data_IF_311019700608
#
_entry.id   IF_311019700608
#
_cell.length_a   1.000
_cell.length_b   1.000
_cell.length_c   1.000
_cell.angle_alpha   90.00
_cell.angle_beta   90.00
_cell.angle_gamma   90.00
#
_symmetry.space_group_name_H-M   'P 1'
#
loop_
_entity.id
_entity.type
_entity.pdbx_description
1 polymer ?
#
# COMPACT_ATOMS: atom_id res chain seq x y z
N UNK A 1 -1.23 2.03 16.44
CA UNK A 1 -0.93 0.72 15.08
C UNK A 1 -0.30 1.30 14.28
N UNK A 2 1.19 0.72 14.23
CA UNK A 2 2.05 0.79 12.47
C UNK A 2 1.38 0.29 11.42
N UNK A 3 1.40 0.14 10.13
CA UNK A 3 0.96 -0.10 8.96
C UNK A 3 2.55 -1.14 8.84
N UNK A 4 2.83 -2.24 8.91
CA UNK A 4 3.52 -3.20 8.55
C UNK A 4 3.81 -3.60 6.87
N UNK A 5 4.99 -3.60 6.39
CA UNK A 5 5.31 -4.10 5.05
C UNK A 5 4.40 -5.75 5.06
N UNK A 6 4.57 -6.12 5.94
CA UNK A 6 3.83 -7.86 6.12
C UNK A 6 2.51 -7.11 5.88
N UNK A 7 1.71 -6.39 6.56
CA UNK A 7 0.40 -6.33 6.71
C UNK A 7 0.02 -5.87 5.24
N UNK A 8 0.50 -4.96 4.26
CA UNK A 8 0.60 -4.85 3.08
C UNK A 8 0.63 -5.99 2.48
N UNK A 9 1.56 -6.75 2.25
CA UNK A 9 1.55 -8.04 1.25
C UNK A 9 0.36 -9.14 1.65
N UNK A 10 -0.07 -8.80 2.55
CA UNK A 10 -1.55 -9.66 3.16
C UNK A 10 -2.87 -8.99 2.68
N UNK A 11 -2.96 -7.73 2.29
CA UNK A 11 -4.00 -7.69 1.99
C UNK A 11 -3.77 -6.53 0.53
N UNK A 12 -2.58 -7.23 -0.09
CA UNK A 12 -2.86 -7.02 -1.56
C UNK A 12 -2.17 -8.36 -1.97
N UNK A 13 -2.74 -9.51 -1.57
CA UNK A 13 -2.74 -10.56 -1.89
C UNK A 13 -3.65 -11.02 -3.14
N UNK A 14 -3.11 -11.41 -3.88
CA UNK A 14 -4.25 -11.70 -5.07
C UNK A 14 -4.78 -10.17 -5.87
N UNK A 15 -3.87 -9.24 -6.11
CA UNK A 15 -3.54 -8.14 -7.03
C UNK A 15 -2.90 -8.82 -8.16
N UNK A 16 -3.22 -8.63 -9.24
CA UNK A 16 -2.73 -8.58 -10.80
C UNK A 16 -1.76 -7.92 -10.86
N UNK A 17 -0.10 -8.37 -10.99
CA UNK A 17 0.81 -7.56 -11.00
C UNK A 17 1.25 -7.33 -12.69
N UNK A 18 1.36 -6.23 -13.63
CA UNK A 18 1.82 -5.29 -13.04
C UNK A 18 0.14 -4.24 -12.82
N UNK A 19 0.45 -3.66 -11.50
CA UNK A 19 -0.59 -3.21 -10.83
C UNK A 19 -0.23 -1.21 -10.75
N UNK A 20 -0.82 -0.86 -11.15
CA UNK A 20 -1.05 1.06 -10.69
C UNK A 20 -1.43 1.15 -9.20
N UNK A 21 -1.26 2.66 -9.10
CA UNK A 21 -1.46 2.99 -7.60
C UNK A 21 -3.36 3.13 -7.33
N UNK A 22 -4.13 3.26 -8.61
CA UNK A 22 -5.38 3.47 -8.63
C UNK A 22 -6.49 1.75 -8.38
N UNK A 23 -5.21 0.84 -9.19
CA UNK A 23 -5.71 -0.44 -8.87
C UNK A 23 -5.70 -0.83 -7.41
N UNK A 24 -4.46 -0.24 -6.95
CA UNK A 24 -4.09 -0.98 -5.74
C UNK A 24 -4.82 -0.49 -4.64
N UNK A 25 -5.71 0.79 -4.88
CA UNK A 25 -6.48 1.71 -3.88
C UNK A 25 -7.77 0.63 -4.38
N UNK A 26 -8.10 0.99 -5.41
CA UNK A 26 -9.69 -0.22 -5.61
C UNK A 26 -9.26 -1.26 -5.19
N UNK A 27 -8.46 -1.91 -5.60
CA UNK A 27 -8.66 -3.38 -4.61
C UNK A 27 -8.50 -3.40 -3.22
N UNK A 28 -7.90 -2.68 -2.39
CA UNK A 28 -7.58 -2.43 -1.08
C UNK A 28 -9.40 -1.93 -0.74
N UNK A 29 -9.88 -1.08 -1.17
CA UNK A 29 -11.14 -0.44 -0.86
C UNK A 29 -12.16 -1.73 -1.30
N UNK A 30 -12.42 -2.39 -1.76
CA UNK A 30 -13.23 -3.48 -1.99
C UNK A 30 -12.58 -4.70 -0.73
N UNK A 31 -11.44 -4.60 -0.01
CA UNK A 31 -11.10 -5.38 1.03
C UNK A 31 -11.89 -5.01 2.23
N UNK A 32 -13.12 -5.98 2.67
CA UNK A 32 -14.07 -5.67 3.83
C UNK A 32 -12.88 -5.07 5.28
N UNK A 33 -11.42 -5.99 5.21
CA UNK A 33 -10.86 -6.00 6.53
C UNK A 33 -9.58 -4.83 6.54
N UNK A 34 -9.69 -4.00 5.47
CA UNK A 34 -8.39 -2.90 5.29
C UNK A 34 -8.68 -2.25 6.69
N UNK A 35 -7.63 -1.63 7.33
CA UNK A 35 -7.58 -0.94 8.05
C UNK A 35 -7.24 0.73 6.93
N UNK A 36 -8.10 1.53 7.50
CA UNK A 36 -7.95 2.92 6.94
C UNK A 36 -6.58 3.92 6.62
N UNK A 37 -5.78 3.10 7.94
CA UNK A 37 -4.19 4.06 7.73
C UNK A 37 -3.13 2.90 6.61
N UNK A 38 -3.91 1.94 6.06
CA UNK A 38 -3.16 1.73 4.95
C UNK A 38 -3.96 2.15 3.45
N UNK A 39 -5.02 2.61 3.37
CA UNK A 39 -5.61 2.95 2.23
C UNK A 39 -4.75 4.63 2.43
N UNK A 40 -5.02 5.30 3.31
CA UNK A 40 -3.70 6.71 3.07
C UNK A 40 -2.58 6.32 2.84
N UNK A 41 -2.21 5.32 2.71
CA UNK A 41 -0.54 5.25 2.43
C UNK A 41 -0.68 5.07 1.10
N UNK A 42 -1.62 4.00 0.69
CA UNK A 42 -1.79 3.56 -0.76
C UNK A 42 -2.07 4.82 -1.30
N UNK A 43 -2.64 6.06 -0.70
CA UNK A 43 -3.40 7.05 -1.57
C UNK A 43 -1.85 8.03 -2.19
N UNK A 44 -0.71 8.16 -0.95
CA UNK A 44 0.44 8.95 -1.14
C UNK A 44 1.43 7.98 -1.97
N UNK A 45 0.71 6.84 -2.04
CA UNK A 45 1.59 6.46 -3.50
C UNK A 45 2.01 7.16 -4.40
N UNK A 46 3.48 7.22 -5.01
CA UNK A 46 3.74 7.92 -6.72
C UNK A 46 2.35 7.06 -7.75
N UNK A 47 2.39 8.36 -8.56
CA UNK A 47 1.71 7.58 -9.96
C UNK A 47 2.50 7.06 -10.74
N UNK A 48 2.64 5.44 -10.57
CA UNK A 48 3.81 4.53 -11.01
C UNK A 48 3.22 3.04 -10.87
N UNK A 49 3.47 2.44 -12.00
CA UNK A 49 3.06 1.11 -11.93
C UNK A 49 4.01 0.40 -11.03
N UNK A 50 3.67 -0.83 -10.78
CA UNK A 50 3.99 -1.71 -9.81
C UNK A 50 4.44 -2.91 -10.41
N UNK A 51 5.63 -3.54 -10.76
CA UNK A 51 5.86 -4.66 -11.26
C UNK A 51 5.51 -5.94 -10.35
N UNK A 52 5.05 -6.24 -8.86
CA UNK A 52 5.11 -6.82 -7.53
C UNK A 52 4.62 -6.27 -6.36
N UNK A 53 4.45 -6.81 -5.74
CA UNK A 53 4.42 -6.69 -4.00
C UNK A 53 5.43 -5.96 -3.64
N UNK A 54 6.81 -6.79 -3.94
CA UNK A 54 7.72 -6.46 -3.22
C UNK A 54 8.60 -5.04 -3.36
N UNK A 55 8.15 -4.24 -4.51
CA UNK A 55 8.10 -2.92 -4.96
C UNK A 55 7.42 -1.80 -4.51
N UNK A 56 5.92 -2.27 -4.07
CA UNK A 56 5.13 -1.58 -3.45
C UNK A 56 5.47 -1.81 -2.31
N UNK A 57 5.99 -2.66 -1.53
CA UNK A 57 5.92 -3.09 -0.05
C UNK A 57 7.03 -1.91 0.30
N UNK A 58 8.15 -2.22 -0.25
CA UNK A 58 9.41 -1.38 0.25
C UNK A 58 8.60 0.56 -0.20
N UNK A 59 8.10 1.14 -0.99
CA UNK A 59 7.70 2.35 -1.01
C UNK A 59 6.71 2.81 -0.20
N UNK A 60 5.26 1.46 0.27
CA UNK A 60 5.20 1.65 1.63
C UNK A 60 5.83 1.94 2.60
N UNK A 61 6.99 0.89 3.00
CA UNK A 61 7.59 1.29 4.29
C UNK A 61 8.21 2.68 4.21
N UNK A 62 8.52 3.00 3.25
CA UNK A 62 8.79 4.64 2.85
C UNK A 62 7.89 5.65 3.19
N UNK A 63 6.82 5.28 2.99
CA UNK A 63 5.94 6.31 3.26
C UNK A 63 5.67 6.74 4.59
N UNK A 64 5.36 5.23 5.36
CA UNK A 64 5.05 4.85 6.46
C UNK A 64 5.80 5.76 7.36
N UNK A 65 7.28 5.16 7.54
CA UNK A 65 8.23 6.05 8.11
C UNK A 65 8.72 7.71 8.03
N UNK A 66 8.10 8.03 6.85
CA UNK A 66 8.15 9.40 6.47
C UNK A 66 6.80 9.97 7.20
N UNK A 67 5.61 9.11 7.43
CA UNK A 67 4.43 9.71 8.24
C UNK A 67 4.64 9.69 9.62
N UNK A 68 5.50 8.52 10.24
CA UNK A 68 5.63 8.36 11.70
C UNK A 68 6.78 9.55 11.95
N UNK A 69 7.34 10.37 11.27
CA UNK A 69 8.17 11.04 11.68
C UNK A 69 7.69 12.55 11.26
N UNK A 70 5.87 12.95 12.18
CA UNK A 70 6.41 14.64 12.13
C UNK A 70 7.16 15.35 12.95
N UNK A 71 8.00 16.00 12.42
CA UNK A 71 8.79 17.46 12.90
C UNK A 71 7.99 18.32 14.30
#
# INVERSE_FOLDING_TARGET
MAVSPVEVEKFLKGVDYPASKEDLVSHAERQLQILPRVIEILKQLPDQTYDGPVALAKTVGEIDRRLKSPT
#
